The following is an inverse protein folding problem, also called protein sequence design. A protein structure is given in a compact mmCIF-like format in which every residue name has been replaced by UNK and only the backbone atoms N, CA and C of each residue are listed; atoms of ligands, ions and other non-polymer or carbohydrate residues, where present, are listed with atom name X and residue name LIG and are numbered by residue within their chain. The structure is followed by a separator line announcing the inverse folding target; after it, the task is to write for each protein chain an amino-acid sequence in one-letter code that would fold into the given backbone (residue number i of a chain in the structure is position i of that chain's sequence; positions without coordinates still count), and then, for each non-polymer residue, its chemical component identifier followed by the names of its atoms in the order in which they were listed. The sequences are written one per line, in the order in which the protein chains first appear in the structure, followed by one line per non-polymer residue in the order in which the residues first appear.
data_IF_275875602138
#
_entry.id   IF_275875602138
#
_cell.length_a   1.000
_cell.length_b   1.000
_cell.length_c   1.000
_cell.angle_alpha   90.00
_cell.angle_beta   90.00
_cell.angle_gamma   90.00
#
_symmetry.space_group_name_H-M   'P 1'
#
loop_
_entity.id
_entity.type
_entity.pdbx_description
1 polymer ?
#
# COMPACT_ATOMS: atom_id res chain seq x y z
N UNK A 1 -5.28 1.87 -25.06
CA UNK A 1 -4.77 1.77 -23.71
C UNK A 1 -4.80 0.21 -23.29
N UNK A 2 -4.38 -0.70 -23.44
CA UNK A 2 -4.61 -2.09 -22.66
C UNK A 2 -4.44 -2.00 -21.34
N UNK A 3 -5.55 -3.45 -20.89
CA UNK A 3 -5.86 -3.56 -19.81
C UNK A 3 -4.52 -3.54 -18.78
N UNK A 4 -3.99 -4.39 -19.19
CA UNK A 4 -2.19 -4.93 -18.96
C UNK A 4 -1.48 -3.58 -18.76
N UNK A 5 -1.18 -2.53 -19.35
CA UNK A 5 -0.86 -1.23 -19.66
C UNK A 5 -1.52 -0.55 -18.20
N UNK A 6 -2.37 -0.34 -18.21
CA UNK A 6 -2.98 0.21 -17.24
C UNK A 6 -2.65 -0.53 -15.82
N UNK A 7 -3.20 -1.64 -15.87
CA UNK A 7 -2.43 -2.66 -14.47
C UNK A 7 -0.89 -2.06 -14.12
N UNK A 8 -0.36 -2.38 -14.88
CA UNK A 8 0.97 -1.48 -14.73
C UNK A 8 1.53 -0.33 -14.22
N UNK A 9 0.99 0.73 -15.37
CA UNK A 9 0.80 1.72 -14.30
C UNK A 9 0.29 2.04 -12.87
N UNK A 10 -0.87 1.31 -12.74
CA UNK A 10 -1.41 1.40 -11.25
C UNK A 10 -0.60 0.73 -10.32
N UNK A 11 0.28 -0.32 -10.41
CA UNK A 11 1.35 -0.80 -9.36
C UNK A 11 2.63 0.23 -8.62
N UNK A 12 3.04 1.00 -10.08
CA UNK A 12 3.94 2.11 -10.46
C UNK A 12 3.12 3.25 -9.43
N UNK A 13 1.79 3.69 -9.79
CA UNK A 13 1.34 4.94 -8.89
C UNK A 13 1.70 4.73 -7.30
N UNK A 14 0.67 3.19 -7.13
CA UNK A 14 0.71 2.67 -5.78
C UNK A 14 1.94 2.21 -4.88
N UNK A 15 2.81 2.23 -5.78
CA UNK A 15 4.35 1.76 -4.94
C UNK A 15 5.32 3.58 -4.86
N UNK A 16 4.71 4.65 -5.82
CA UNK A 16 5.59 6.18 -5.84
C UNK A 16 4.64 7.02 -5.25
N UNK A 17 3.50 7.08 -5.44
CA UNK A 17 2.79 8.04 -5.48
C UNK A 17 2.58 8.52 -4.35
N UNK A 18 2.35 8.24 -3.10
CA UNK A 18 2.39 8.59 -1.91
C UNK A 18 3.47 9.36 -1.49
N UNK A 19 4.61 8.51 -1.79
CA UNK A 19 6.52 8.69 -1.57
C UNK A 19 6.45 9.96 -2.12
N UNK A 20 5.95 10.27 -3.61
CA UNK A 20 5.98 11.18 -4.27
C UNK A 20 5.44 12.76 -3.36
N UNK A 21 4.42 12.29 -3.26
CA UNK A 21 3.33 13.19 -2.53
C UNK A 21 4.10 13.83 -1.15
N UNK A 22 4.08 12.94 -0.26
CA UNK A 22 5.26 13.04 0.74
C UNK A 22 6.35 14.22 0.76
N UNK A 23 7.16 13.72 0.34
CA UNK A 23 8.82 13.87 -0.26
C UNK A 23 8.85 15.26 -1.05
N UNK A 24 8.04 14.72 -2.20
CA UNK A 24 7.80 16.14 -3.04
C UNK A 24 7.32 17.81 -2.82
N UNK A 25 6.15 17.35 -2.11
CA UNK A 25 5.19 18.35 -2.16
C UNK A 25 5.43 18.37 -0.65
N UNK A 26 4.95 17.53 0.25
CA UNK A 26 4.92 17.95 1.58
C UNK A 26 6.09 18.40 2.46
N UNK A 27 7.16 17.36 2.64
CA UNK A 27 8.61 17.78 2.75
C UNK A 27 9.16 19.48 2.62
N UNK A 28 8.75 19.66 1.29
CA UNK A 28 8.93 20.96 0.68
C UNK A 28 8.69 21.84 1.02
N UNK A 29 7.46 21.64 1.88
CA UNK A 29 6.46 22.83 2.29
C UNK A 29 5.68 23.50 0.63
N UNK A 30 5.76 23.08 -0.08
CA UNK A 30 4.39 23.41 -1.53
C UNK A 30 3.46 23.20 -0.80
N UNK A 31 2.55 21.73 -0.15
CA UNK A 31 1.70 22.01 0.31
C UNK A 31 1.59 21.85 1.98
N UNK A 32 0.16 22.28 1.99
CA UNK A 32 0.05 22.44 3.76
C UNK A 32 0.05 20.67 3.95
N UNK A 33 0.02 20.33 5.18
CA UNK A 33 -0.31 19.11 6.09
C UNK A 33 -1.49 18.45 5.14
N UNK A 34 -2.70 19.04 5.41
CA UNK A 34 -3.62 18.94 4.99
C UNK A 34 -3.72 18.59 3.45
N UNK A 35 -3.10 19.39 2.78
CA UNK A 35 -3.60 19.02 1.41
C UNK A 35 -2.65 17.59 0.91
N UNK A 36 -1.69 17.61 1.84
CA UNK A 36 -0.81 16.48 1.14
C UNK A 36 -1.26 15.07 1.76
N UNK A 37 -1.84 14.88 2.96
CA UNK A 37 -2.59 13.80 3.12
C UNK A 37 -4.06 13.92 1.89
N UNK A 38 -4.72 14.50 1.95
CA UNK A 38 -5.68 14.42 1.24
C UNK A 38 -4.82 13.83 -0.49
N UNK A 39 -3.88 14.55 -0.63
CA UNK A 39 -3.27 13.84 -2.05
C UNK A 39 -2.52 12.80 -2.19
N UNK A 40 -2.13 12.13 -0.66
CA UNK A 40 -1.71 10.80 -1.02
C UNK A 40 -2.70 9.70 -0.33
N UNK A 41 -4.14 10.39 0.17
CA UNK A 41 -5.08 9.30 0.50
C UNK A 41 -5.36 9.07 -1.07
N UNK A 42 -5.72 9.83 -2.41
CA UNK A 42 -5.99 9.16 -3.83
C UNK A 42 -5.33 8.63 -4.31
N UNK A 43 -3.66 8.66 -4.17
CA UNK A 43 -2.39 8.08 -4.52
C UNK A 43 -3.10 6.65 -4.11
N UNK A 44 -3.28 6.01 -2.98
CA UNK A 44 -3.01 5.20 -2.40
C UNK A 44 -4.55 4.21 -2.76
N UNK A 45 -5.68 4.84 -3.26
CA UNK A 45 -6.77 3.99 -3.68
C UNK A 45 -6.20 3.37 -4.97
N UNK A 46 -5.23 3.43 -5.51
CA UNK A 46 -4.61 2.85 -7.05
C UNK A 46 -4.45 1.52 -6.07
N UNK A 47 -3.66 1.31 -5.51
CA UNK A 47 -3.47 0.19 -4.69
C UNK A 47 -4.12 -0.93 -4.99
N UNK A 48 -5.40 -1.19 -4.59
CA UNK A 48 -6.25 -2.17 -4.65
C UNK A 48 -6.73 -2.38 -6.08
N UNK A 49 -6.84 -1.27 -6.58
CA UNK A 49 -7.49 -1.21 -8.32
C UNK A 49 -6.68 -2.26 -8.75
N UNK A 50 -5.18 -1.70 -8.61
CA UNK A 50 -3.71 -2.57 -9.26
C UNK A 50 -4.13 -3.80 -8.89
N UNK A 51 -4.04 -4.55 -7.84
CA UNK A 51 -4.60 -5.41 -7.72
C UNK A 51 -5.67 -6.36 -8.15
N UNK A 52 -6.70 -5.67 -8.07
CA UNK A 52 -7.63 -6.57 -8.40
C UNK A 52 -7.70 -6.48 -10.64
N UNK A 53 -6.73 -5.52 -10.59
CA UNK A 53 -6.65 -6.35 -12.12
C UNK A 53 -5.99 -6.90 -12.56
N UNK A 54 -4.90 -7.38 -11.37
CA UNK A 54 -4.41 -8.64 -11.70
C UNK A 54 -5.52 -9.89 -11.58
N UNK A 55 -6.16 -9.79 -10.68
CA UNK A 55 -7.22 -10.70 -10.32
C UNK A 55 -8.01 -11.27 -11.55
N UNK A 56 -8.21 -10.25 -12.68
CA UNK A 56 -8.89 -10.40 -13.81
C UNK A 56 -8.36 -11.29 -14.81
N UNK A 57 -6.64 -11.25 -14.59
CA UNK A 57 -5.68 -12.23 -15.19
C UNK A 57 -5.82 -13.89 -15.09
N UNK A 58 -5.80 -14.07 -13.64
CA UNK A 58 -5.99 -15.57 -12.88
C UNK A 58 -6.54 -14.74 -11.55
N UNK A 59 -7.58 -15.83 -11.11
CA UNK A 59 -8.17 -15.45 -10.18
C UNK A 59 -7.97 -16.96 -9.32
N UNK A 60 -7.71 -16.52 -7.70
CA UNK A 60 -7.79 -17.58 -6.47
C UNK A 60 -8.14 -16.95 -5.51
N UNK A 61 -8.62 -17.97 -4.57
CA UNK A 61 -9.33 -17.44 -2.98
C UNK A 61 -7.98 -16.43 -2.18
N UNK A 62 -6.84 -17.08 -2.33
CA UNK A 62 -5.83 -16.46 -1.88
C UNK A 62 -5.91 -14.78 -2.60
N UNK A 63 -6.16 -14.93 -3.78
CA UNK A 63 -5.96 -13.15 -4.20
C UNK A 63 -7.21 -12.47 -3.98
N UNK A 64 -8.50 -13.14 -3.64
CA UNK A 64 -9.85 -12.66 -3.37
C UNK A 64 -9.99 -12.55 -1.80
N UNK A 65 -9.68 -12.87 -1.13
CA UNK A 65 -9.12 -12.56 0.34
C UNK A 65 -8.23 -11.49 0.43
N UNK A 66 -7.30 -11.59 -0.10
CA UNK A 66 -5.89 -10.25 0.18
C UNK A 66 -6.81 -9.10 -0.31
N UNK A 67 -7.35 -9.09 -1.61
CA UNK A 67 -8.26 -7.55 -1.73
C UNK A 67 -9.26 -6.99 -1.06
N UNK A 68 -9.57 -7.83 -0.51
CA UNK A 68 -10.69 -7.76 0.89
C UNK A 68 -10.25 -7.18 2.03
N UNK A 69 -9.12 -7.67 2.28
CA UNK A 69 -8.35 -7.22 3.27
C UNK A 69 -7.74 -5.82 3.59
N UNK A 70 -7.15 -5.89 1.78
CA UNK A 70 -6.53 -4.67 1.19
C UNK A 70 -7.57 -3.26 1.35
N UNK A 71 -8.67 -3.17 0.86
CA UNK A 71 -10.25 -2.61 0.72
C UNK A 71 -10.59 -2.06 2.31
N UNK A 72 -10.72 -3.18 3.33
CA UNK A 72 -11.34 -2.91 4.21
C UNK A 72 -9.86 -2.20 4.82
N UNK A 73 -8.87 -2.55 4.96
CA UNK A 73 -7.27 -1.70 5.21
C UNK A 73 -7.49 0.07 5.03
N UNK A 74 -7.48 -0.18 3.60
CA UNK A 74 -7.67 1.25 3.49
C UNK A 74 -8.31 2.08 3.63
N UNK A 75 -9.69 1.53 3.59
CA UNK A 75 -11.17 2.22 4.11
C UNK A 75 -10.45 2.85 4.83
N UNK A 76 -10.26 2.58 6.44
CA UNK A 76 -9.73 2.94 7.75
C UNK A 76 -8.62 3.53 7.48
N UNK A 77 -7.70 3.61 6.54
CA UNK A 77 -6.59 4.50 6.40
C UNK A 77 -6.72 5.61 5.44
N UNK A 78 -8.01 5.83 5.13
CA UNK A 78 -8.59 6.89 4.55
C UNK A 78 -9.42 7.74 5.22
N UNK A 79 -10.04 6.81 6.26
CA UNK A 79 -10.78 8.12 7.02
C UNK A 79 -9.77 8.35 8.26
N UNK A 80 -8.71 8.06 8.52
CA UNK A 80 -7.47 8.74 9.36
C UNK A 80 -7.30 9.50 8.73
N UNK A 81 -6.74 9.35 7.51
CA UNK A 81 -6.03 10.81 6.22
C UNK A 81 -7.42 11.96 6.58
N UNK A 82 -8.12 11.49 6.53
CA UNK A 82 -9.45 12.78 6.55
C UNK A 82 -9.37 12.86 8.09
N UNK A 83 -9.62 12.54 8.79
CA UNK A 83 -9.72 12.77 10.67
C UNK A 83 -8.15 14.12 10.59
N UNK A 84 -7.05 13.38 10.54
CA UNK A 84 -6.17 14.15 10.35
C UNK A 84 -5.73 15.56 9.57
N UNK A 85 -6.18 15.47 8.52
CA UNK A 85 -6.44 16.08 7.43
C UNK A 85 -7.35 17.52 7.65
N UNK A 86 -8.18 17.45 9.05
CA UNK A 86 -9.18 17.82 9.14
C UNK A 86 -8.50 19.25 10.46
N UNK A 87 -7.75 18.54 11.10
CA UNK A 87 -6.85 19.63 12.30
C UNK A 87 -7.63 20.10 13.27
N UNK A 88 -8.49 19.20 13.64
CA UNK A 88 -9.74 19.44 14.61
C UNK A 88 -9.23 19.71 16.12
N UNK A 89 -8.03 18.66 16.27
CA UNK A 89 -7.57 18.62 17.89
C UNK A 89 -6.52 18.15 17.69
N UNK A 90 -5.31 17.81 19.10
CA UNK A 90 -4.61 16.93 19.26
C UNK A 90 -5.21 15.37 19.65
N UNK A 91 -6.44 15.23 20.24
CA UNK A 91 -6.95 14.56 20.31
C UNK A 91 -7.42 13.49 19.39
N UNK A 92 -8.27 13.94 18.71
CA UNK A 92 -8.58 13.80 16.87
C UNK A 92 -7.56 13.21 16.19
N UNK A 93 -6.53 13.72 15.93
CA UNK A 93 -4.75 13.40 15.47
C UNK A 93 -4.76 11.64 16.17
N UNK A 94 -4.87 12.05 17.38
CA UNK A 94 -4.05 10.34 18.12
C UNK A 94 -5.41 9.38 17.63
N UNK A 95 -6.60 9.67 17.96
CA UNK A 95 -7.69 8.91 17.23
C UNK A 95 -7.45 8.21 15.36
N UNK A 96 -7.51 9.56 14.88
CA UNK A 96 -6.47 9.13 12.98
C UNK A 96 -5.49 8.07 13.30
N UNK A 97 -4.41 8.16 13.69
CA UNK A 97 -3.22 7.27 13.96
C UNK A 97 -3.61 6.30 14.76
N UNK A 98 -4.58 5.94 15.35
CA UNK A 98 -4.85 4.63 16.26
C UNK A 98 -5.57 3.64 15.24
N UNK A 99 -6.31 3.91 13.85
CA UNK A 99 -7.44 3.94 13.21
C UNK A 99 -6.53 3.62 12.19
N UNK A 100 -5.46 4.69 11.48
CA UNK A 100 -4.39 4.20 10.48
C UNK A 100 -3.54 2.83 10.76
N UNK A 101 -3.22 2.88 11.66
CA UNK A 101 -2.10 1.68 12.36
C UNK A 101 -2.82 0.54 12.10
N UNK A 102 -4.20 0.41 12.32
CA UNK A 102 -5.17 -0.84 12.52
C UNK A 102 -5.15 -1.22 10.88
N UNK A 103 -5.34 -0.20 10.05
CA UNK A 103 -6.20 -0.04 8.72
C UNK A 103 -4.93 -0.34 8.16
N UNK A 104 -3.49 -0.08 7.98
CA UNK A 104 -2.74 -0.48 7.42
C UNK A 104 -1.93 -1.59 7.86
N UNK A 105 -1.73 -2.17 8.72
CA UNK A 105 -2.04 -3.30 9.52
C UNK A 105 -2.38 -4.81 8.40
N UNK A 106 -4.05 -4.33 8.64
CA UNK A 106 -5.26 -4.82 7.44
C UNK A 106 -4.44 -5.09 6.09
N UNK A 107 -4.20 -4.22 5.77
CA UNK A 107 -4.00 -3.83 4.10
C UNK A 107 -2.92 -4.53 4.00
N UNK A 108 -1.44 -4.56 4.80
CA UNK A 108 -0.09 -5.51 4.59
C UNK A 108 -0.30 -7.10 4.62
N UNK A 109 -1.43 -7.01 5.46
CA UNK A 109 -1.50 -9.24 5.61
C UNK A 109 -2.36 -9.33 4.39
N UNK A 110 -3.38 -8.54 4.05
CA UNK A 110 -4.15 -8.42 2.50
C UNK A 110 -2.87 -8.35 1.21
N UNK A 111 -1.52 -8.00 1.20
CA UNK A 111 -0.63 -8.17 0.55
C UNK A 111 -0.08 -9.40 0.19
N UNK A 112 0.24 -9.70 1.50
CA UNK A 112 0.54 -11.30 2.52
C UNK A 112 0.10 -12.04 1.72
N UNK A 113 -1.29 -12.21 1.96
CA UNK A 113 -2.27 -13.13 1.41
C UNK A 113 -2.53 -13.54 0.13
N UNK A 114 -2.27 -11.83 -0.83
CA UNK A 114 -2.14 -12.06 -2.22
C UNK A 114 -0.84 -12.58 -2.43
N UNK A 115 0.01 -12.33 -2.08
CA UNK A 115 1.56 -13.08 -2.50
C UNK A 115 1.36 -14.18 -2.58
N UNK A 116 0.95 -14.89 -1.37
CA UNK A 116 0.43 -16.35 -1.60
C UNK A 116 -0.53 -16.56 -2.87
N UNK A 117 -0.86 -16.17 -3.28
CA UNK A 117 -2.08 -16.13 -4.50
C UNK A 117 -1.03 -16.22 -5.38
N UNK A 118 -0.39 -15.43 -5.85
CA UNK A 118 0.38 -15.34 -7.13
C UNK A 118 1.66 -16.46 -7.00
N UNK A 119 1.87 -16.95 -5.82
CA UNK A 119 2.82 -18.00 -5.76
C UNK A 119 1.90 -19.25 -6.02
N UNK A 120 0.88 -19.34 -5.85
CA UNK A 120 0.09 -20.91 -6.74
C UNK A 120 -0.36 -20.44 -7.74
N UNK A 121 -0.19 -19.52 -8.92
CA UNK A 121 -0.95 -19.28 -9.81
C UNK A 121 0.11 -18.82 -11.12
N UNK A 122 1.50 -18.85 -10.67
CA UNK A 122 2.72 -18.25 -11.63
C UNK A 122 2.54 -17.20 -12.21
N UNK A 123 2.05 -16.33 -11.44
CA UNK A 123 1.51 -14.90 -12.38
C UNK A 123 3.12 -14.11 -11.98
N UNK A 124 3.75 -14.14 -11.47
CA UNK A 124 5.01 -13.32 -10.93
C UNK A 124 6.22 -14.37 -11.12
N UNK A 125 7.45 -14.00 -11.17
CA UNK A 125 8.10 -15.03 -10.72
C UNK A 125 8.50 -15.12 -9.17
N UNK A 126 8.57 -16.18 -8.68
CA UNK A 126 8.44 -16.95 -7.39
C UNK A 126 9.17 -16.14 -6.71
N UNK A 127 10.56 -15.79 -7.04
CA UNK A 127 11.32 -14.89 -5.80
C UNK A 127 10.35 -13.45 -5.37
N UNK A 128 10.10 -12.87 -6.31
CA UNK A 128 9.10 -11.19 -6.30
C UNK A 128 7.43 -12.06 -5.60
N UNK A 129 7.16 -12.77 -5.70
CA UNK A 129 6.03 -12.96 -5.29
C UNK A 129 6.31 -13.79 -3.45
N UNK A 130 7.50 -13.98 -3.15
CA UNK A 130 7.66 -14.06 -1.82
C UNK A 130 8.26 -13.11 -1.17
N UNK A 131 9.24 -12.14 -2.27
CA UNK A 131 9.36 -10.88 -1.62
C UNK A 131 8.19 -10.18 -1.17
N UNK A 132 7.05 -10.21 -1.41
CA UNK A 132 5.97 -9.37 -1.49
C UNK A 132 5.45 -9.85 -0.08
N UNK A 133 5.60 -11.15 -0.05
CA UNK A 133 5.00 -11.89 1.25
C UNK A 133 5.89 -11.53 2.41
N UNK A 134 7.26 -11.47 2.23
CA UNK A 134 7.41 -11.19 3.20
C UNK A 134 8.13 -10.11 3.86
N UNK A 135 7.97 -8.99 3.04
CA UNK A 135 7.87 -7.59 3.22
C UNK A 135 6.78 -7.13 4.16
N UNK A 136 5.76 -7.62 3.73
CA UNK A 136 4.44 -7.14 3.91
C UNK A 136 3.75 -8.05 5.19
N UNK A 137 4.84 -9.27 5.11
CA UNK A 137 3.84 -9.62 6.76
C UNK A 137 5.09 -9.08 7.80
N UNK A 138 6.31 -8.88 7.62
CA UNK A 138 6.77 -7.73 8.30
C UNK A 138 6.58 -6.41 8.67
N UNK A 139 5.87 -5.70 7.72
CA UNK A 139 5.32 -5.05 8.20
C UNK A 139 3.79 -5.01 8.90
N UNK A 140 3.08 -6.18 8.77
CA UNK A 140 2.06 -6.37 9.46
C UNK A 140 2.04 -6.33 10.60
N UNK A 141 3.27 -7.31 10.94
CA UNK A 141 3.52 -7.80 12.36
C UNK A 141 3.86 -6.89 13.35
N UNK A 142 4.90 -5.36 12.62
CA UNK A 142 5.00 -4.18 13.20
C UNK A 142 3.84 -3.79 13.58
N UNK A 143 2.83 -3.23 12.79
CA UNK A 143 1.85 -2.33 13.31
C UNK A 143 0.79 -2.61 13.74
N UNK A 144 0.20 -4.21 13.83
CA UNK A 144 -0.45 -5.17 14.49
C UNK A 144 -0.02 -5.13 15.91
N UNK A 145 1.62 -5.28 16.31
CA UNK A 145 2.03 -5.67 17.40
C UNK A 145 2.77 -4.92 18.30
N UNK A 146 3.17 -3.65 17.82
CA UNK A 146 3.33 -2.12 18.42
C UNK A 146 2.64 -1.31 19.07
N UNK A 147 2.37 -1.01 20.18
CA UNK A 147 1.80 0.29 20.57
C UNK A 147 1.82 1.48 19.80
N UNK A 148 0.62 2.77 19.39
CA UNK A 148 0.69 3.80 19.08
C UNK A 148 1.82 4.34 19.12
N UNK A 149 2.25 4.57 20.60
CA UNK A 149 3.47 5.40 20.74
C UNK A 149 4.84 5.08 20.47
N UNK A 150 4.63 3.65 20.19
CA UNK A 150 5.99 2.97 20.10
C UNK A 150 6.42 2.70 18.31
N UNK A 151 5.59 3.10 17.70
CA UNK A 151 4.88 2.89 16.37
C UNK A 151 5.68 4.50 15.56
N UNK A 152 5.11 5.46 16.33
CA UNK A 152 5.34 6.63 16.36
C UNK A 152 6.67 7.08 16.88
N UNK A 153 7.38 6.47 17.60
CA UNK A 153 9.02 6.93 18.02
C UNK A 153 9.80 5.39 17.01
N UNK A 154 9.06 5.14 16.02
CA UNK A 154 9.55 4.39 15.06
C UNK A 154 9.55 4.41 13.93
N UNK A 155 8.33 5.43 13.58
CA UNK A 155 8.35 5.99 12.07
C UNK A 155 10.08 5.70 11.47
N UNK A 156 10.80 6.61 11.39
CA UNK A 156 12.06 7.02 10.96
C UNK A 156 12.63 6.04 10.40
N UNK A 157 12.54 4.93 11.71
CA UNK A 157 14.09 3.82 11.92
C UNK A 157 13.38 2.87 11.13
N UNK A 158 12.21 2.52 11.53
CA UNK A 158 11.58 1.12 10.83
C UNK A 158 10.03 1.34 9.86
N UNK A 159 9.41 2.08 10.20
CA UNK A 159 7.70 2.07 9.71
C UNK A 159 8.01 2.57 8.26
N UNK A 160 8.89 3.88 8.14
CA UNK A 160 9.30 4.13 6.45
C UNK A 160 10.48 3.65 5.61
N UNK A 161 11.33 2.75 6.55
CA UNK A 161 12.09 2.11 5.31
C UNK A 161 11.34 0.31 5.06
N UNK A 162 10.60 0.42 5.75
CA UNK A 162 9.66 -1.38 5.72
C UNK A 162 8.30 -0.29 4.95
N UNK A 163 7.67 0.69 4.71
CA UNK A 163 7.06 0.99 3.54
C UNK A 163 7.57 1.64 2.48
N UNK A 164 8.98 2.44 2.50
CA UNK A 164 9.50 2.23 1.19
C UNK A 164 9.83 0.96 0.25
N UNK A 165 10.42 -0.56 1.25
CA UNK A 165 10.39 -1.67 0.56
C UNK A 165 9.32 -2.41 -0.08
N UNK A 166 8.30 -1.82 0.77
CA UNK A 166 6.83 -2.62 -0.20
C UNK A 166 6.43 -1.89 -0.98
N UNK A 167 6.61 -0.17 -0.79
CA UNK A 167 6.65 0.44 -2.06
C UNK A 167 6.96 0.02 -3.47
N UNK A 168 8.55 -0.18 -3.49
CA UNK A 168 9.69 -0.79 -4.34
C UNK A 168 9.07 -2.24 -4.69
N UNK A 169 8.52 -3.04 -4.02
CA UNK A 169 7.44 -4.45 -4.48
C UNK A 169 6.41 -3.84 -5.24
N UNK A 170 5.97 -2.99 -5.61
CA UNK A 170 4.55 -2.28 -6.14
C UNK A 170 5.02 -2.51 -7.25
N UNK A 171 5.88 -1.32 -7.19
CA UNK A 171 6.82 -0.33 -8.79
C UNK A 171 7.27 -1.64 -9.39
N UNK A 172 8.30 -2.68 -8.68
CA UNK A 172 8.52 -4.40 -9.35
C UNK A 172 7.91 -4.95 -10.13
N UNK A 173 6.22 -5.04 -9.11
CA UNK A 173 5.15 -5.62 -10.31
C UNK A 173 4.35 -5.11 -11.14
N UNK A 174 4.80 -3.79 -11.17
CA UNK A 174 4.13 -3.13 -12.38
C UNK A 174 5.13 -2.80 -13.12
N UNK A 175 6.54 -3.33 -13.58
CA UNK A 175 6.95 -3.53 -14.52
C UNK A 175 7.14 -4.78 -15.11
N UNK A 176 7.15 -5.74 -13.91
CA UNK A 176 6.92 -7.32 -14.69
C UNK A 176 5.45 -7.16 -15.76
N UNK A 177 4.39 -5.97 -15.04
CA UNK A 177 3.09 -6.62 -15.60
C UNK A 177 3.34 -5.83 -16.56
N UNK A 178 4.09 -4.41 -16.99
CA UNK A 178 4.27 -4.29 -18.57
C UNK A 178 5.13 -4.72 -18.89
N UNK A 179 6.17 -5.74 -18.54
CA UNK A 179 6.91 -6.21 -19.42
C UNK A 179 6.45 -7.46 -20.18
N UNK A 180 5.64 -8.08 -19.49
CA UNK A 180 4.71 -9.13 -20.15
C UNK A 180 3.69 -8.67 -21.85
N UNK A 181 3.89 -7.36 -21.70
CA UNK A 181 2.85 -7.01 -22.81
C UNK A 181 3.40 -6.95 -23.99
N UNK A 182 5.26 -7.11 -23.85
CA UNK A 182 6.51 -7.20 -25.19
C UNK A 182 6.28 -8.45 -25.38
N UNK A 183 5.80 -9.75 -24.64
CA UNK A 183 5.93 -11.40 -25.12
C UNK A 183 4.74 -11.91 -25.82
N UNK A 184 3.83 -10.91 -26.14
CA UNK A 184 2.38 -11.60 -26.66
C UNK A 184 2.19 -10.51 -27.79
#
# INVERSE_FOLDING_TARGET
MTEKKVNGILFIIAGLGSIAVYILLGDTGLLSKSHTEKIAAYTLVTIPLAFMMTRNITRNSFMDAGLLMMVVGLSMGLVSDAINSAEISAESSLMGGAIAWTGWSIMYLGFSVTGIGYLRTNLFPNWLSWFLILASSIMFVFLAVLTPEQLENSVDNLVAPLWMLNSLVLVILGIFTLRRLEEN
#
